data_IF_982278266072
#
_entry.id   IF_982278266072
#
_cell.length_a   1.000
_cell.length_b   1.000
_cell.length_c   1.000
_cell.angle_alpha   90.00
_cell.angle_beta   90.00
_cell.angle_gamma   90.00
#
_symmetry.space_group_name_H-M   'P 1'
#
loop_
_entity.id
_entity.type
_entity.pdbx_description
1 polymer ?
#
# COMPACT_ATOMS: atom_id res chain seq x y z
N UNK A 1 7.47 13.41 4.78
CA UNK A 1 7.69 13.28 3.71
C UNK A 1 8.30 14.67 2.73
N UNK A 2 8.74 15.18 1.98
CA UNK A 2 8.63 15.94 0.90
C UNK A 2 8.08 15.71 -0.16
N UNK A 3 7.25 17.29 -0.17
CA UNK A 3 6.02 16.72 -1.53
C UNK A 3 6.97 16.79 -2.46
N UNK A 4 7.19 16.04 -3.39
CA UNK A 4 7.94 16.04 -4.92
C UNK A 4 9.03 14.60 -5.20
N UNK A 5 9.11 14.06 -4.36
CA UNK A 5 9.73 12.35 -4.69
C UNK A 5 9.31 11.48 -5.11
N UNK A 6 9.29 11.04 -6.11
CA UNK A 6 8.48 9.60 -6.48
C UNK A 6 8.82 8.30 -5.31
N UNK A 7 8.34 8.57 -4.49
CA UNK A 7 8.23 7.60 -3.52
C UNK A 7 7.25 6.25 -3.27
N UNK A 8 6.15 6.91 -3.67
CA UNK A 8 4.76 5.82 -4.40
C UNK A 8 5.72 4.58 -4.88
N UNK A 9 6.32 5.20 -6.53
CA UNK A 9 6.41 4.44 -7.65
C UNK A 9 8.15 3.35 -6.97
N UNK A 10 8.90 4.55 -6.44
CA UNK A 10 9.83 3.40 -5.13
C UNK A 10 9.19 2.26 -4.81
N UNK A 11 8.40 2.51 -3.93
CA UNK A 11 7.87 1.48 -2.71
C UNK A 11 6.99 0.29 -3.98
N UNK A 12 6.10 0.57 -4.85
CA UNK A 12 5.66 -0.05 -5.59
C UNK A 12 6.84 -0.88 -6.56
N UNK A 13 7.94 -0.66 -6.93
CA UNK A 13 8.88 -1.83 -7.26
C UNK A 13 9.14 -2.54 -6.33
N UNK A 14 9.35 -2.21 -5.09
CA UNK A 14 10.45 -3.05 -3.73
C UNK A 14 8.68 -4.09 -3.79
N UNK A 15 7.70 -3.60 -3.67
CA UNK A 15 6.42 -4.95 -3.60
C UNK A 15 6.33 -5.66 -4.80
N UNK A 16 6.41 -5.22 -5.86
CA UNK A 16 6.89 -5.65 -7.32
C UNK A 16 7.74 -6.88 -7.48
N UNK A 17 9.03 -6.42 -6.88
CA UNK A 17 10.52 -7.18 -7.22
C UNK A 17 10.89 -7.94 -5.77
N UNK A 18 10.12 -7.96 -4.97
CA UNK A 18 10.50 -8.24 -3.60
C UNK A 18 10.42 -10.26 -3.72
N UNK A 19 11.16 -11.19 -3.20
CA UNK A 19 11.25 -12.58 -3.81
C UNK A 19 11.25 -13.04 -2.07
N UNK A 20 9.29 -12.59 -1.59
CA UNK A 20 8.61 -13.00 -1.12
C UNK A 20 7.31 -13.93 -1.31
N UNK A 21 7.13 -14.63 -0.16
CA UNK A 21 5.68 -16.03 -0.64
C UNK A 21 4.26 -14.50 -0.98
N UNK A 22 4.26 -14.15 0.44
CA UNK A 22 3.14 -13.00 0.64
C UNK A 22 4.07 -11.67 0.67
N UNK A 23 2.97 -10.45 0.05
CA UNK A 23 3.10 -9.19 0.06
C UNK A 23 1.89 -8.69 1.23
N UNK A 24 2.21 -8.22 2.14
CA UNK A 24 1.34 -7.34 2.91
C UNK A 24 1.63 -5.79 2.98
N UNK A 25 0.76 -5.17 2.35
CA UNK A 25 1.12 -3.68 1.93
C UNK A 25 -0.11 -3.38 2.89
N UNK A 26 0.30 -1.62 3.78
CA UNK A 26 -0.44 -1.27 4.96
C UNK A 26 -0.52 0.05 4.45
N UNK A 27 -1.30 0.49 3.63
CA UNK A 27 -1.58 2.06 3.81
C UNK A 27 -1.96 3.23 4.42
N UNK A 28 -1.89 4.25 4.90
CA UNK A 28 -1.79 4.84 6.00
C UNK A 28 -2.45 5.95 5.89
N UNK A 29 -4.04 6.62 5.35
CA UNK A 29 -4.05 7.56 5.04
C UNK A 29 -3.64 8.56 3.96
N UNK A 30 -3.87 7.17 2.99
CA UNK A 30 -3.54 7.38 1.50
C UNK A 30 -4.83 8.03 0.66
N UNK A 31 -4.29 9.16 -0.15
CA UNK A 31 -5.03 9.72 -1.48
C UNK A 31 -5.79 8.87 -2.20
N UNK A 32 -6.97 8.70 -2.82
CA UNK A 32 -7.27 7.69 -3.17
C UNK A 32 -6.50 7.26 -4.32
N UNK A 33 -6.06 8.38 -5.25
CA UNK A 33 -5.09 8.40 -6.29
C UNK A 33 -3.75 7.33 -6.10
N UNK A 34 -3.35 7.99 -5.11
CA UNK A 34 -1.80 6.60 -4.63
C UNK A 34 -2.33 5.28 -4.51
N UNK A 35 -3.58 5.11 -3.24
CA UNK A 35 -3.96 3.77 -3.56
C UNK A 35 -4.52 3.14 -4.72
N UNK A 36 -4.91 4.03 -5.53
CA UNK A 36 -5.67 3.27 -6.82
C UNK A 36 -4.19 3.08 -7.65
N UNK A 37 -3.03 3.75 -7.47
CA UNK A 37 -2.07 3.33 -8.28
C UNK A 37 -1.49 2.27 -7.62
N UNK A 38 -1.02 2.13 -6.36
CA UNK A 38 -0.47 0.58 -5.73
C UNK A 38 -0.91 -0.28 -6.34
N UNK A 39 -2.68 -0.53 -5.94
CA UNK A 39 -3.24 -1.72 -6.74
C UNK A 39 -3.18 -1.92 -8.19
N UNK A 40 -3.82 -1.06 -9.13
CA UNK A 40 -3.04 -1.08 -10.58
C UNK A 40 -1.47 -1.67 -10.57
N UNK A 41 -0.37 -1.14 -10.48
CA UNK A 41 0.88 -1.56 -10.42
C UNK A 41 1.17 -2.95 -9.56
N UNK A 42 0.17 -3.65 -8.55
CA UNK A 42 0.33 -4.72 -8.84
C UNK A 42 -0.78 -5.53 -9.18
N UNK A 43 -1.75 -5.21 -9.60
CA UNK A 43 -2.74 -6.04 -10.39
C UNK A 43 -1.73 -6.04 -11.95
N UNK A 44 -1.03 -5.17 -12.50
CA UNK A 44 -0.61 -5.00 -13.84
C UNK A 44 0.81 -5.89 -13.91
N UNK A 45 1.26 -5.76 -12.80
CA UNK A 45 3.04 -6.76 -12.36
C UNK A 45 2.59 -8.28 -12.11
N UNK A 46 1.40 -8.66 -12.18
CA UNK A 46 0.74 -9.95 -11.38
C UNK A 46 0.84 -10.48 -10.11
N UNK A 47 1.47 -9.32 -9.15
CA UNK A 47 2.12 -9.72 -7.95
C UNK A 47 0.51 -9.79 -6.84
N UNK A 48 -0.56 -9.06 -7.48
CA UNK A 48 -1.90 -8.70 -6.67
C UNK A 48 -2.40 -10.31 -6.12
N UNK A 49 -1.94 -11.39 -6.71
CA UNK A 49 -2.59 -12.66 -6.44
C UNK A 49 -1.64 -13.24 -5.09
N UNK A 50 -0.61 -12.55 -4.59
CA UNK A 50 -0.34 -12.94 -3.23
C UNK A 50 0.68 -11.63 -2.68
N UNK A 51 -0.48 -10.34 -2.67
CA UNK A 51 -0.51 -9.63 -2.14
C UNK A 51 -1.88 -9.34 -1.36
N UNK A 52 -1.74 -9.08 0.33
CA UNK A 52 -2.80 -8.72 0.74
C UNK A 52 -2.63 -7.29 1.27
N UNK A 53 -3.68 -6.15 0.94
CA UNK A 53 -3.70 -4.84 1.50
C UNK A 53 -4.68 -4.46 2.33
N UNK A 54 -4.32 -3.95 3.27
CA UNK A 54 -4.68 -2.98 4.36
C UNK A 54 -4.93 -1.54 4.22
N UNK A 55 -5.56 -0.80 4.01
CA UNK A 55 -5.83 0.69 3.40
C UNK A 55 -6.51 1.21 4.20
N UNK A 56 -6.25 2.54 4.70
CA UNK A 56 -6.75 3.69 5.22
C UNK A 56 -7.14 4.59 4.48
N UNK A 57 -8.15 5.34 4.05
CA UNK A 57 -7.54 6.77 2.86
C UNK A 57 -7.98 7.57 4.17
N UNK A 58 -6.96 9.43 2.97
CA UNK A 58 -7.44 9.86 3.83
C UNK A 58 -8.49 10.91 3.84
N UNK A 59 -9.68 10.32 3.38
CA UNK A 59 -10.75 10.58 4.00
C UNK A 59 -11.44 9.73 4.57
N UNK A 60 -10.74 8.78 5.43
CA UNK A 60 -11.29 7.66 6.51
C UNK A 60 -11.05 8.18 7.97
N UNK A 61 -11.72 7.89 8.79
CA UNK A 61 -11.64 8.01 10.43
C UNK A 61 -10.41 7.83 10.36
N UNK A 62 -9.41 8.95 11.73
CA UNK A 62 -8.39 8.92 11.71
C UNK A 62 -8.01 7.98 12.81
N UNK A 63 -9.17 7.47 13.46
CA UNK A 63 -9.12 6.77 14.74
C UNK A 63 -8.75 4.87 13.71
N UNK A 64 -9.37 4.61 12.63
CA UNK A 64 -9.05 3.43 12.18
C UNK A 64 -7.61 3.44 11.47
N UNK A 65 -7.05 4.19 11.52
CA UNK A 65 -5.89 4.36 10.96
C UNK A 65 -4.69 3.86 11.80
N UNK A 66 -4.83 3.54 12.87
CA UNK A 66 -3.73 3.02 14.16
C UNK A 66 -4.00 1.98 14.13
N UNK A 67 -5.20 1.24 13.67
CA UNK A 67 -6.04 -0.13 13.56
C UNK A 67 -5.35 -1.04 12.42
N UNK A 68 -5.09 -0.31 11.24
CA UNK A 68 -4.68 -0.89 10.12
C UNK A 68 -2.82 -1.29 10.31
N UNK A 69 -2.22 -1.05 11.32
CA UNK A 69 -0.76 -1.25 11.57
C UNK A 69 -0.73 -2.45 12.29
N UNK A 70 -1.76 -2.90 13.06
CA UNK A 70 -2.34 -4.02 14.02
C UNK A 70 -2.46 -5.35 13.23
N UNK A 71 -3.84 -4.85 12.28
CA UNK A 71 -4.02 -6.10 11.10
C UNK A 71 -2.89 -6.27 10.73
N UNK A 72 -1.98 -5.50 10.45
CA UNK A 72 -1.19 -5.86 9.16
C UNK A 72 -0.25 -6.54 9.70
N UNK A 73 -0.11 -6.43 10.87
CA UNK A 73 1.19 -7.43 11.70
C UNK A 73 0.99 -8.60 12.91
N UNK A 74 -0.91 -8.60 12.87
CA UNK A 74 -1.10 -9.87 13.50
C UNK A 74 -1.21 -11.35 13.03
#
# INVERSE_FOLDING_TARGET
SVSGEPYNPFLARIGIQTDADIVVFAGLGLIFDDYHYFRTQFEEAGVFARTVMFCNLASDPIVERLIVLDMALA
#
